data_IF_736154154862
#
_entry.id   IF_736154154862
#
_cell.length_a   1.000
_cell.length_b   1.000
_cell.length_c   1.000
_cell.angle_alpha   90.00
_cell.angle_beta   90.00
_cell.angle_gamma   90.00
#
_symmetry.space_group_name_H-M   'P 1'
#
loop_
_entity.id
_entity.type
_entity.pdbx_description
1 polymer ?
#
# COMPACT_ATOMS: atom_id res chain seq x y z
N UNK A 1 0.37 19.10 -25.28
CA UNK A 1 -0.03 17.90 -25.30
C UNK A 1 -0.19 17.35 -23.92
N UNK A 2 -1.33 17.23 -23.74
CA UNK A 2 -1.45 15.96 -21.85
C UNK A 2 -1.81 14.62 -21.47
N UNK A 3 -0.95 14.46 -21.20
CA UNK A 3 -1.18 13.00 -20.37
C UNK A 3 -2.24 12.67 -19.16
N UNK A 4 -3.04 12.23 -19.30
CA UNK A 4 -3.81 11.58 -18.10
C UNK A 4 -3.62 10.76 -17.54
N UNK A 5 -2.35 10.85 -16.33
CA UNK A 5 -2.14 9.55 -15.53
C UNK A 5 -2.67 9.60 -14.65
N UNK A 6 -3.53 8.35 -14.15
CA UNK A 6 -3.83 7.34 -13.14
C UNK A 6 -4.97 7.60 -12.28
N UNK A 7 -6.13 7.62 -12.86
CA UNK A 7 -7.38 7.38 -12.71
C UNK A 7 -7.79 5.71 -12.72
N UNK A 8 -8.46 5.41 -11.48
CA UNK A 8 -8.97 3.96 -11.82
C UNK A 8 -10.49 4.37 -12.06
N UNK A 9 -11.13 3.40 -12.91
CA UNK A 9 -12.22 3.15 -13.52
C UNK A 9 -12.68 1.70 -12.96
N UNK A 10 -13.72 2.23 -11.82
CA UNK A 10 -14.44 0.74 -11.27
C UNK A 10 -15.18 0.57 -12.65
N UNK A 11 -15.66 -1.07 -12.23
CA UNK A 11 -16.16 -2.04 -13.52
C UNK A 11 -15.36 -1.83 -14.90
N UNK A 12 -14.05 -1.27 -14.91
CA UNK A 12 -13.40 -1.30 -16.03
C UNK A 12 -13.17 -2.86 -16.70
N UNK A 13 -13.81 -3.39 -17.62
CA UNK A 13 -12.66 -4.61 -17.65
C UNK A 13 -11.32 -4.59 -18.19
N UNK A 14 -10.75 -3.45 -18.74
CA UNK A 14 -9.40 -3.22 -19.10
C UNK A 14 -8.87 -3.04 -17.87
N UNK A 15 -9.74 -2.51 -16.51
CA UNK A 15 -8.65 -2.20 -15.77
C UNK A 15 -8.60 -3.66 -14.78
N UNK A 16 -9.64 -4.36 -15.02
CA UNK A 16 -10.08 -5.61 -13.92
C UNK A 16 -9.05 -6.47 -13.86
N UNK A 17 -7.81 -6.28 -14.45
CA UNK A 17 -6.27 -6.95 -13.76
C UNK A 17 -5.95 -6.36 -12.22
N UNK A 18 -5.67 -4.93 -12.42
CA UNK A 18 -5.13 -4.63 -11.02
C UNK A 18 -5.98 -4.69 -9.80
N UNK A 19 -7.39 -5.27 -9.63
CA UNK A 19 -7.76 -6.01 -8.81
C UNK A 19 -7.46 -7.45 -8.48
N UNK A 20 -7.14 -7.79 -9.19
CA UNK A 20 -6.23 -9.63 -8.81
C UNK A 20 -5.15 -9.16 -7.93
N UNK A 21 -4.43 -8.39 -7.79
CA UNK A 21 -3.24 -8.25 -6.71
C UNK A 21 -3.37 -7.71 -5.30
N UNK A 22 -2.89 -8.65 -4.39
CA UNK A 22 -3.59 -8.29 -3.09
C UNK A 22 -1.65 -7.16 -2.76
N UNK A 23 -2.04 -6.98 -1.57
CA UNK A 23 -1.10 -6.72 -0.34
C UNK A 23 0.20 -6.73 -0.57
N UNK A 24 1.11 -6.17 -0.90
CA UNK A 24 2.47 -6.32 -0.87
C UNK A 24 3.10 -6.94 0.67
N UNK A 25 4.19 -7.68 0.81
CA UNK A 25 4.93 -7.53 1.86
C UNK A 25 5.76 -6.97 2.41
N UNK A 26 6.47 -6.81 3.79
CA UNK A 26 8.19 -6.42 4.24
C UNK A 26 8.53 -7.24 5.10
N UNK A 27 9.96 -7.16 4.99
CA UNK A 27 10.47 -7.25 5.77
C UNK A 27 11.05 -6.68 6.95
N UNK A 28 10.32 -7.12 8.07
CA UNK A 28 10.51 -6.28 9.41
C UNK A 28 10.92 -7.36 10.57
N UNK A 29 12.26 -6.86 11.59
CA UNK A 29 12.60 -7.88 12.10
C UNK A 29 12.65 -8.92 11.87
N UNK A 30 13.56 -8.98 10.67
CA UNK A 30 13.78 -10.66 10.20
C UNK A 30 12.68 -11.60 9.73
N UNK A 31 11.30 -10.97 10.09
CA UNK A 31 10.35 -11.67 9.71
C UNK A 31 9.52 -11.65 8.10
N UNK A 32 9.28 -11.76 7.60
CA UNK A 32 8.16 -11.46 6.51
C UNK A 32 6.86 -11.11 7.30
N UNK A 33 5.73 -9.95 6.92
CA UNK A 33 4.48 -9.77 7.36
C UNK A 33 3.61 -8.80 5.99
N UNK A 34 2.84 -9.18 5.99
CA UNK A 34 1.72 -8.46 4.86
C UNK A 34 1.79 -7.22 5.41
N UNK A 35 2.05 -5.91 4.54
CA UNK A 35 1.39 -4.38 4.34
C UNK A 35 0.22 -4.38 4.95
N UNK A 36 -0.68 -5.05 4.84
CA UNK A 36 -1.92 -4.73 5.69
C UNK A 36 -1.91 -4.73 7.01
N UNK A 37 -1.16 -6.11 7.54
CA UNK A 37 -0.90 -6.39 8.86
C UNK A 37 -0.08 -5.55 9.75
N UNK A 38 0.72 -4.62 9.33
CA UNK A 38 1.52 -3.78 9.86
C UNK A 38 0.17 -2.86 10.80
N UNK A 39 -0.03 -2.97 11.97
CA UNK A 39 -0.33 -1.84 12.76
C UNK A 39 0.65 -0.69 13.15
N UNK A 40 1.16 0.12 12.66
CA UNK A 40 2.29 1.36 12.58
C UNK A 40 1.31 2.25 14.32
N UNK A 41 1.78 1.48 15.30
CA UNK A 41 1.19 2.67 16.53
C UNK A 41 1.96 3.73 16.23
N UNK A 42 1.84 5.01 15.53
CA UNK A 42 2.08 6.03 15.62
C UNK A 42 2.83 7.15 16.87
N UNK A 43 3.21 6.03 17.54
CA UNK A 43 3.31 6.60 19.53
C UNK A 43 4.43 6.32 19.59
N UNK A 44 5.63 7.09 19.20
CA UNK A 44 7.06 7.50 19.86
C UNK A 44 7.56 8.88 19.19
N UNK A 45 6.91 10.08 19.66
CA UNK A 45 7.28 11.34 19.34
C UNK A 45 8.45 11.11 20.38
N UNK A 46 9.19 10.87 20.52
CA UNK A 46 10.49 10.78 21.81
C UNK A 46 10.74 12.26 22.12
N UNK A 47 9.67 13.02 23.11
CA UNK A 47 10.67 14.14 23.69
C UNK A 47 11.68 14.18 23.90
N UNK A 48 12.95 15.43 23.38
CA UNK A 48 13.93 15.67 23.75
C UNK A 48 13.92 16.41 25.07
N UNK A 49 14.64 15.31 26.05
CA UNK A 49 15.07 15.88 27.40
C UNK A 49 16.13 15.30 28.02
#
# INVERSE_FOLDING_TARGET
PHVYLGYWVPDSAKMAYKARFGASEVLLNGQWQKLGDISVSSSQLITAQ
#
